data_IF_074107804165
#
_entry.id   IF_074107804165
#
_cell.length_a   1.000
_cell.length_b   1.000
_cell.length_c   1.000
_cell.angle_alpha   90.00
_cell.angle_beta   90.00
_cell.angle_gamma   90.00
#
_symmetry.space_group_name_H-M   'P 1'
#
loop_
_entity.id
_entity.type
_entity.pdbx_description
1 polymer ?
2 non-polymer ?
3 non-polymer ?
4 water ?
#
# COMPACT_ATOMS: atom_id res chain seq x y z
C UNK A 1 8.61 -16.50 -10.38
N UNK A 2 7.35 -16.59 -10.78
CA UNK A 2 6.72 -15.54 -11.58
C UNK A 2 5.39 -15.14 -10.96
N UNK A 3 4.42 -16.04 -11.00
CA UNK A 3 3.15 -15.82 -10.31
C UNK A 3 3.40 -15.99 -8.81
N UNK A 4 4.28 -16.92 -8.47
CA UNK A 4 4.71 -17.12 -7.05
C UNK A 4 5.44 -15.91 -6.55
N UNK A 5 6.27 -15.34 -7.42
CA UNK A 5 6.99 -14.11 -7.10
C UNK A 5 5.99 -12.98 -6.86
N UNK A 6 4.95 -12.94 -7.68
CA UNK A 6 3.90 -11.93 -7.50
C UNK A 6 3.16 -12.16 -6.19
N UNK A 7 2.88 -13.42 -5.85
CA UNK A 7 2.19 -13.72 -4.60
C UNK A 7 3.01 -13.26 -3.40
N UNK A 8 4.33 -13.45 -3.45
CA UNK A 8 5.18 -13.04 -2.34
C UNK A 8 5.24 -11.52 -2.21
N UNK A 9 5.05 -10.80 -3.32
CA UNK A 9 5.02 -9.34 -3.25
C UNK A 9 3.73 -8.85 -2.62
N UNK A 10 2.60 -9.46 -2.98
CA UNK A 10 1.31 -9.04 -2.43
C UNK A 10 1.27 -9.26 -0.92
N UNK A 11 1.80 -10.40 -0.46
CA UNK A 11 1.80 -10.68 0.97
C UNK A 11 2.73 -9.73 1.71
N UNK A 12 3.85 -9.37 1.09
CA UNK A 12 4.73 -8.38 1.70
C UNK A 12 4.11 -6.99 1.69
N UNK A 13 3.30 -6.68 0.67
CA UNK A 13 2.63 -5.38 0.62
C UNK A 13 1.55 -5.31 1.70
N UNK A 14 0.80 -6.40 1.90
CA UNK A 14 -0.25 -6.41 2.91
C UNK A 14 0.32 -6.16 4.30
N UNK A 15 1.51 -6.69 4.58
CA UNK A 15 2.09 -6.54 5.91
C UNK A 15 2.57 -5.12 6.16
N UNK A 16 3.08 -4.45 5.12
CA UNK A 16 3.50 -3.06 5.28
C UNK A 16 2.31 -2.14 5.50
N UNK A 17 1.20 -2.40 4.80
CA UNK A 17 -0.01 -1.61 5.00
C UNK A 17 -0.53 -1.78 6.43
N UNK A 18 -0.37 -2.97 7.00
CA UNK A 18 -0.75 -3.17 8.40
C UNK A 18 0.16 -2.38 9.33
N UNK A 19 1.46 -2.33 9.02
CA UNK A 19 2.38 -1.55 9.84
C UNK A 19 2.15 -0.05 9.67
N UNK A 20 1.74 0.39 8.48
CA UNK A 20 1.47 1.80 8.26
C UNK A 20 0.26 2.25 9.07
N UNK A 21 -0.77 1.40 9.15
CA UNK A 21 -1.94 1.74 9.96
C UNK A 21 -1.57 1.84 11.44
N UNK A 22 -0.72 0.94 11.93
CA UNK A 22 -0.30 1.00 13.32
C UNK A 22 0.55 2.24 13.59
N UNK A 23 1.39 2.63 12.62
CA UNK A 23 2.20 3.83 12.80
C UNK A 23 1.33 5.08 12.82
N UNK A 24 0.30 5.13 11.97
CA UNK A 24 -0.62 6.26 11.98
C UNK A 24 -1.35 6.34 13.31
N UNK A 25 -1.74 5.19 13.86
CA UNK A 25 -2.44 5.13 15.14
C UNK A 25 -1.53 5.61 16.27
N UNK A 26 -0.24 5.34 16.13
CA UNK A 26 0.75 5.75 17.17
C UNK A 26 0.95 7.24 17.20
N UNK A 27 0.89 7.87 16.03
CA UNK A 27 1.08 9.31 15.92
C UNK A 27 -0.15 10.04 16.45
N UNK A 28 -1.33 9.46 16.23
CA UNK A 28 -2.56 10.06 16.74
C UNK A 28 -2.56 10.10 18.26
N UNK A 29 -2.05 9.05 18.90
CA UNK A 29 -2.04 8.96 20.36
C UNK A 29 -1.10 10.00 20.97
N UNK A 30 0.02 10.25 20.30
C UNK B 1 -7.66 -17.33 -11.65
N UNK B 2 -6.43 -17.78 -11.45
CA UNK B 2 -5.58 -17.26 -10.38
C UNK B 2 -5.24 -15.79 -10.63
N UNK B 3 -5.07 -15.44 -11.90
CA UNK B 3 -4.76 -14.07 -12.29
C UNK B 3 -5.93 -13.16 -11.93
N UNK B 4 -7.14 -13.69 -12.05
CA UNK B 4 -8.37 -12.92 -11.69
C UNK B 4 -8.43 -12.64 -10.22
N UNK B 5 -8.01 -13.62 -9.42
CA UNK B 5 -7.97 -13.46 -7.97
C UNK B 5 -6.86 -12.50 -7.56
N UNK B 6 -5.76 -12.51 -8.33
CA UNK B 6 -4.67 -11.58 -8.07
C UNK B 6 -5.08 -10.15 -8.42
N UNK B 7 -5.78 -9.98 -9.54
CA UNK B 7 -6.33 -8.66 -9.87
C UNK B 7 -7.34 -8.21 -8.82
N UNK B 8 -7.99 -9.16 -8.14
CA UNK B 8 -8.94 -8.79 -7.10
C UNK B 8 -8.22 -8.29 -5.85
N UNK B 9 -7.15 -8.97 -5.43
CA UNK B 9 -6.39 -8.51 -4.27
C UNK B 9 -5.71 -7.18 -4.55
N UNK B 10 -5.19 -7.00 -5.76
CA UNK B 10 -4.52 -5.75 -6.11
C UNK B 10 -5.50 -4.58 -6.05
N UNK B 11 -6.74 -4.81 -6.50
CA UNK B 11 -7.73 -3.73 -6.50
C UNK B 11 -8.12 -3.34 -5.08
N UNK B 12 -8.15 -4.31 -4.16
CA UNK B 12 -8.46 -3.98 -2.77
C UNK B 12 -7.30 -3.25 -2.11
N UNK B 13 -6.06 -3.60 -2.48
CA UNK B 13 -4.90 -2.91 -1.93
C UNK B 13 -4.89 -1.45 -2.37
N UNK B 14 -5.22 -1.20 -3.64
CA UNK B 14 -5.27 0.18 -4.13
C UNK B 14 -6.35 0.98 -3.42
N UNK B 15 -7.50 0.35 -3.13
CA UNK B 15 -8.56 1.04 -2.41
C UNK B 15 -8.16 1.32 -0.97
N UNK B 16 -7.41 0.41 -0.35
CA UNK B 16 -6.99 0.62 1.03
C UNK B 16 -5.90 1.68 1.12
N UNK B 17 -5.00 1.73 0.14
CA UNK B 17 -3.98 2.77 0.12
C UNK B 17 -4.60 4.13 -0.13
N UNK B 18 -5.63 4.19 -0.98
CA UNK B 18 -6.32 5.45 -1.23
C UNK B 18 -6.96 5.99 0.04
N UNK B 19 -7.52 5.11 0.86
CA UNK B 19 -8.11 5.55 2.12
C UNK B 19 -7.05 5.99 3.12
N UNK B 20 -5.87 5.35 3.10
CA UNK B 20 -4.78 5.77 3.97
C UNK B 20 -4.32 7.17 3.60
N UNK B 21 -4.25 7.47 2.30
CA UNK B 21 -3.86 8.81 1.87
C UNK B 21 -4.88 9.86 2.29
N UNK B 22 -6.16 9.49 2.37
CA UNK B 22 -7.17 10.45 2.80
C UNK B 22 -7.00 10.81 4.27
N UNK B 23 -6.66 9.83 5.11
CA UNK B 23 -6.44 10.13 6.53
C UNK B 23 -5.21 11.01 6.72
N UNK B 24 -4.15 10.76 5.94
CA UNK B 24 -2.95 11.58 6.03
C UNK B 24 -3.26 13.02 5.66
N UNK B 25 -4.07 13.23 4.63
CA UNK B 25 -4.46 14.57 4.22
C UNK B 25 -5.29 15.25 5.31
N UNK B 26 -6.11 14.46 6.00
CA UNK B 26 -6.94 14.99 7.11
C UNK B 26 -6.10 15.39 8.29
N UNK B 27 -5.08 14.60 8.59
CA UNK B 27 -4.18 14.88 9.70
C UNK B 27 -3.38 16.15 9.42
N UNK B 28 -3.05 16.37 8.14
CA UNK B 28 -2.30 17.56 7.76
C UNK B 28 -3.09 18.83 8.05
N UNK B 29 -4.39 18.81 7.79
CA UNK B 29 -5.24 19.97 8.06
C UNK B 29 -5.37 20.20 9.56
N UNK B 30 -5.54 19.11 10.31
C UNK C 1 -0.01 -8.72 -20.00
N UNK C 2 -0.86 -9.64 -19.55
CA UNK C 2 -1.56 -9.48 -18.28
C UNK C 2 -0.57 -9.41 -17.13
N UNK C 3 0.44 -10.27 -17.18
CA UNK C 3 1.47 -10.31 -16.15
C UNK C 3 2.29 -9.02 -16.17
N UNK C 4 2.58 -8.52 -17.37
CA UNK C 4 3.33 -7.24 -17.53
C UNK C 4 2.61 -6.10 -16.86
N UNK C 5 1.28 -6.10 -16.95
CA UNK C 5 0.47 -5.06 -16.35
C UNK C 5 0.36 -5.23 -14.84
N UNK C 6 0.40 -6.49 -14.38
CA UNK C 6 0.34 -6.76 -12.95
C UNK C 6 1.63 -6.33 -12.26
N UNK C 7 2.78 -6.63 -12.87
CA UNK C 7 4.05 -6.17 -12.32
C UNK C 7 4.12 -4.65 -12.31
N UNK C 8 3.59 -4.01 -13.36
CA UNK C 8 3.60 -2.55 -13.42
C UNK C 8 2.79 -1.94 -12.28
N UNK C 9 1.65 -2.56 -11.95
CA UNK C 9 0.83 -2.05 -10.85
C UNK C 9 1.50 -2.31 -9.51
N UNK C 10 2.11 -3.49 -9.34
CA UNK C 10 2.79 -3.80 -8.08
C UNK C 10 3.99 -2.90 -7.88
N UNK C 11 4.75 -2.63 -8.94
CA UNK C 11 5.88 -1.71 -8.84
C UNK C 11 5.42 -0.31 -8.46
N UNK C 12 4.26 0.11 -8.97
CA UNK C 12 3.73 1.43 -8.62
C UNK C 12 3.19 1.45 -7.20
N UNK C 13 2.64 0.33 -6.73
CA UNK C 13 2.13 0.28 -5.36
C UNK C 13 3.29 0.33 -4.36
N UNK C 14 4.38 -0.39 -4.65
CA UNK C 14 5.56 -0.33 -3.80
C UNK C 14 6.08 1.09 -3.68
N UNK C 15 6.16 1.80 -4.81
CA UNK C 15 6.65 3.17 -4.80
C UNK C 15 5.73 4.07 -3.98
N UNK C 16 4.42 3.81 -4.03
CA UNK C 16 3.48 4.61 -3.27
C UNK C 16 3.62 4.35 -1.77
N UNK C 17 3.85 3.09 -1.39
CA UNK C 17 4.00 2.76 0.03
C UNK C 17 5.27 3.40 0.58
N UNK C 18 6.36 3.38 -0.19
CA UNK C 18 7.60 3.99 0.27
C UNK C 18 7.45 5.49 0.46
N UNK C 19 6.68 6.14 -0.42
CA UNK C 19 6.41 7.57 -0.25
C UNK C 19 5.58 7.82 0.99
N UNK C 20 4.63 6.92 1.29
CA UNK C 20 3.78 7.10 2.46
C UNK C 20 4.60 6.97 3.75
N UNK C 21 5.52 6.00 3.79
CA UNK C 21 6.34 5.81 4.99
C UNK C 21 7.23 7.02 5.24
N UNK C 22 7.81 7.59 4.18
CA UNK C 22 8.63 8.79 4.35
C UNK C 22 7.81 9.98 4.80
N UNK C 23 6.63 10.18 4.19
CA UNK C 23 5.79 11.32 4.52
C UNK C 23 5.19 11.21 5.92
N UNK C 24 4.87 9.99 6.36
CA UNK C 24 4.32 9.79 7.69
C UNK C 24 5.33 10.20 8.75
N UNK C 25 6.60 9.91 8.52
CA UNK C 25 7.66 10.26 9.46
C UNK C 25 7.83 11.78 9.56
N UNK C 26 7.52 12.48 8.47
CA UNK C 26 7.65 13.96 8.43
C UNK C 26 6.59 14.67 9.22
N UNK C 27 5.41 14.05 9.31
CA UNK C 27 4.28 14.63 10.02
C UNK C 27 4.58 14.78 11.51
N UNK C 28 4.27 15.95 12.06
CA UNK C 28 4.28 16.18 13.50
C UNK C 28 2.85 16.49 13.92
N UNK C 29 2.32 15.70 14.85
CA UNK C 29 0.92 15.80 15.26
C UNK C 29 0.53 17.22 15.68
N UNK C 30 1.42 17.89 16.40
X LIG D 1 0.91 -23.02 -0.78
X LIG E 1 9.32 -0.51 17.28
X LIG F 1 6.20 2.29 9.29
X LIG G 1 -5.03 4.04 10.61
X LIG G 1 -4.88 4.76 11.81
X LIG G 1 -5.79 4.88 9.60
X LIG G 1 -7.06 5.20 10.12
X LIG G 1 -5.94 4.11 8.30
X LIG G 1 -6.76 4.83 7.41
X LIG H 1 -17.95 -15.62 -15.48
X LIG I 1 -15.74 9.11 8.58
X LIG J 1 7.73 -2.65 -25.95
X LIG K 1 10.02 17.84 -1.18
#
# INVERSE_FOLDING_TARGET
>A
XEIXAIKKEIEAIKKEIAEIKKEIAXIKKX
>B
XEIXAIKKEIEAIKKEIAEIKKEIAXIKKX
>C
XEIXAIKKEIEAIKKEIAEIKKEIAXIKKX
>D hetero
1 CU CU
>E hetero
1 CU CU
>F hetero
1 CU CU
>G hetero
1 GOL C1 O1 C2 O2 C3 O3
>H hetero
1 CU CU
>I hetero
1 CU CU
>J hetero
1 CU CU
>K hetero
1 CU CU
#
